data_IF_166210996898
#
_entry.id   IF_166210996898
#
_cell.length_a   1.000
_cell.length_b   1.000
_cell.length_c   1.000
_cell.angle_alpha   90.00
_cell.angle_beta   90.00
_cell.angle_gamma   90.00
#
_symmetry.space_group_name_H-M   'P 1'
#
loop_
_entity.id
_entity.type
_entity.pdbx_description
1 polymer ?
#
# COMPACT_ATOMS: atom_id res chain seq x y z
N UNK A 1 2.37 0.04 -43.60
CA UNK A 1 3.11 0.95 -42.85
C UNK A 1 1.99 1.77 -42.16
N UNK A 2 2.61 1.36 -40.72
CA UNK A 2 1.46 1.37 -39.47
C UNK A 2 0.07 2.12 -39.30
N UNK A 3 -1.10 1.91 -38.83
CA UNK A 3 -2.21 2.76 -38.24
C UNK A 3 -2.61 1.53 -37.13
N UNK A 4 -1.75 1.59 -36.09
CA UNK A 4 -2.33 0.95 -34.75
C UNK A 4 -1.04 1.84 -33.88
N UNK A 5 -1.72 2.38 -33.17
CA UNK A 5 -1.19 3.04 -32.50
C UNK A 5 -2.23 4.69 -31.44
N UNK A 6 -3.06 5.09 -32.33
CA UNK A 6 -3.74 6.44 -31.75
C UNK A 6 -4.45 6.66 -30.39
N UNK A 7 -5.36 4.79 -30.36
CA UNK A 7 -6.30 5.29 -29.09
C UNK A 7 -5.95 4.44 -28.10
N UNK A 8 -5.11 3.96 -27.71
CA UNK A 8 -4.50 3.55 -26.33
C UNK A 8 -3.85 4.09 -25.46
N UNK A 9 -3.20 5.24 -26.14
CA UNK A 9 -2.30 6.06 -25.55
C UNK A 9 -3.26 7.12 -24.84
N UNK A 10 -4.58 7.47 -25.43
CA UNK A 10 -5.38 8.28 -25.12
C UNK A 10 -5.96 7.63 -24.04
N UNK A 11 -6.53 6.76 -24.14
CA UNK A 11 -7.26 5.71 -22.93
C UNK A 11 -6.39 5.38 -21.90
N UNK A 12 -5.13 5.44 -21.35
CA UNK A 12 -4.10 5.37 -20.80
C UNK A 12 -4.27 6.82 -19.91
N UNK A 13 -4.36 8.06 -21.03
CA UNK A 13 -4.09 8.87 -20.15
C UNK A 13 -5.62 9.77 -19.57
N UNK A 14 -6.70 9.18 -20.80
CA UNK A 14 -7.87 9.47 -19.44
C UNK A 14 -7.86 8.88 -18.55
N UNK A 15 -7.96 7.45 -18.53
CA UNK A 15 -7.78 6.97 -16.91
C UNK A 15 -6.96 7.46 -16.07
N UNK A 16 -5.76 7.19 -16.22
CA UNK A 16 -4.67 7.82 -15.40
C UNK A 16 -4.84 9.33 -14.37
N UNK A 17 -5.49 10.34 -15.98
CA UNK A 17 -5.80 11.18 -15.92
C UNK A 17 -6.79 11.22 -14.83
N UNK A 18 -8.00 10.84 -14.93
CA UNK A 18 -9.40 11.04 -13.87
C UNK A 18 -9.04 10.39 -12.64
N UNK A 19 -8.32 9.58 -12.48
CA UNK A 19 -7.68 9.23 -11.06
C UNK A 19 -6.57 10.53 -10.33
N UNK A 20 -6.26 11.22 -11.16
CA UNK A 20 -5.40 12.30 -10.82
C UNK A 20 -4.16 12.24 -10.84
N UNK A 21 -3.55 11.25 -11.26
CA UNK A 21 -2.38 11.41 -11.78
C UNK A 21 -1.49 11.57 -12.97
N UNK A 22 -0.29 12.46 -13.02
CA UNK A 22 0.14 12.78 -13.55
C UNK A 22 0.92 12.07 -14.60
N UNK A 23 0.82 11.96 -16.13
CA UNK A 23 1.34 10.98 -17.36
C UNK A 23 2.35 11.44 -17.93
N UNK A 24 3.55 11.26 -17.35
CA UNK A 24 4.59 11.58 -18.37
C UNK A 24 5.07 10.25 -19.51
N UNK A 25 4.73 10.69 -20.60
CA UNK A 25 5.01 10.07 -21.76
C UNK A 25 6.96 10.12 -21.83
N UNK A 26 7.19 8.59 -21.72
CA UNK A 26 8.83 8.38 -22.30
C UNK A 26 8.73 7.44 -23.18
N UNK A 27 8.99 7.93 -24.80
CA UNK A 27 9.68 7.14 -25.80
C UNK A 27 11.39 6.62 -25.41
N UNK A 28 10.69 5.31 -25.31
CA UNK A 28 12.59 4.07 -25.13
C UNK A 28 13.07 3.81 -26.66
N UNK A 29 14.35 3.74 -26.81
CA UNK A 29 15.20 3.37 -27.94
C UNK A 29 16.46 4.29 -28.36
N UNK A 30 16.99 4.06 -28.86
CA UNK A 30 18.31 4.51 -29.78
C UNK A 30 18.45 6.10 -29.31
N UNK A 31 19.31 6.59 -27.97
CA UNK A 31 19.04 8.20 -28.10
C UNK A 31 18.44 8.81 -26.64
N UNK A 32 17.86 7.81 -26.58
CA UNK A 32 16.90 8.32 -25.33
C UNK A 32 18.00 8.75 -24.09
N UNK A 33 17.96 9.94 -23.45
CA UNK A 33 18.76 10.61 -22.56
C UNK A 33 18.15 9.97 -21.00
N UNK A 34 18.93 9.25 -20.18
CA UNK A 34 19.06 8.94 -18.73
C UNK A 34 17.77 8.46 -18.34
N UNK A 35 17.53 7.51 -17.19
CA UNK A 35 16.82 7.04 -16.45
C UNK A 35 15.84 7.69 -15.56
N UNK A 36 14.57 7.18 -16.10
CA UNK A 36 13.46 8.18 -14.90
C UNK A 36 14.05 8.07 -13.52
N UNK A 37 14.42 9.10 -12.76
CA UNK A 37 14.29 8.61 -11.61
C UNK A 37 12.89 8.32 -10.46
N UNK A 38 12.93 6.57 -10.23
CA UNK A 38 11.82 5.52 -10.20
C UNK A 38 11.39 6.90 -8.76
N UNK A 39 11.95 7.59 -8.40
CA UNK A 39 11.28 8.18 -6.70
C UNK A 39 9.80 9.00 -6.89
N UNK A 40 9.70 9.12 -8.35
CA UNK A 40 8.37 10.11 -8.31
C UNK A 40 7.46 9.44 -8.91
N UNK A 41 7.77 8.09 -9.61
CA UNK A 41 6.72 7.46 -10.34
C UNK A 41 6.16 6.37 -9.60
N UNK A 42 4.53 6.46 -9.49
CA UNK A 42 3.51 5.79 -8.70
C UNK A 42 3.26 4.74 -9.63
N UNK A 43 3.54 4.13 -11.14
CA UNK A 43 3.66 3.25 -11.80
C UNK A 43 4.06 3.63 -13.00
N UNK A 44 4.26 2.23 -13.68
CA UNK A 44 4.83 2.13 -15.15
C UNK A 44 4.42 1.87 -15.80
N UNK A 45 3.83 1.75 -17.32
CA UNK A 45 2.93 1.42 -18.65
C UNK A 45 4.21 0.97 -19.64
N UNK A 46 4.10 0.29 -19.58
CA UNK A 46 5.07 -1.01 -20.77
C UNK A 46 4.04 -1.06 -21.77
N UNK A 47 4.53 0.24 -23.34
CA UNK A 47 3.65 -0.02 -24.23
C UNK A 47 4.46 -0.65 -25.53
N UNK A 48 4.26 -1.44 -26.76
CA UNK A 48 4.63 -1.81 -27.61
C UNK A 48 5.94 -0.87 -28.03
N UNK A 49 7.44 -1.94 -28.15
CA UNK A 49 8.74 -1.40 -28.75
C UNK A 49 8.74 -1.93 -30.37
N UNK A 50 9.09 -0.98 -31.19
CA UNK A 50 9.73 -1.88 -32.08
C UNK A 50 11.04 -2.41 -32.16
N UNK A 51 11.12 -3.20 -31.49
CA UNK A 51 12.66 -4.18 -31.59
C UNK A 51 12.80 -4.94 -29.90
N UNK A 52 14.18 -5.28 -29.92
CA UNK A 52 14.81 -5.96 -28.93
C UNK A 52 14.84 -4.55 -28.06
N UNK A 53 14.79 -4.94 -27.00
CA UNK A 53 15.08 -3.51 -25.77
C UNK A 53 16.71 -2.91 -25.72
N UNK A 54 16.63 -1.87 -25.58
CA UNK A 54 18.03 -0.99 -25.69
C UNK A 54 18.89 -1.76 -23.94
N UNK A 55 20.40 -1.56 -23.32
CA UNK A 55 20.20 -1.79 -21.88
C UNK A 55 19.82 -0.50 -20.99
N UNK A 56 19.12 0.37 -21.66
CA UNK A 56 19.09 1.75 -20.42
C UNK A 56 16.75 1.34 -20.35
N UNK A 57 16.46 0.70 -21.12
CA UNK A 57 15.06 0.26 -20.84
C UNK A 57 15.12 -0.92 -20.49
N UNK A 58 16.20 -1.87 -20.54
CA UNK A 58 15.73 -2.97 -19.20
C UNK A 58 16.43 -2.82 -17.60
N UNK A 59 17.43 -1.90 -17.73
CA UNK A 59 17.59 -1.61 -16.47
C UNK A 59 16.65 -0.54 -15.55
N UNK A 60 15.77 0.21 -16.52
CA UNK A 60 15.09 1.11 -15.74
C UNK A 60 13.42 -0.54 -15.55
N UNK A 61 13.47 -0.95 -16.22
CA UNK A 61 12.16 -2.30 -15.45
C UNK A 61 12.77 -2.70 -14.51
N UNK A 62 13.91 -3.03 -14.44
CA UNK A 62 14.94 -4.32 -13.14
C UNK A 62 14.74 -2.98 -12.27
N UNK A 63 15.00 -2.04 -11.79
CA UNK A 63 14.89 -0.67 -10.96
C UNK A 63 13.08 -0.77 -10.52
N UNK A 64 12.28 -0.60 -11.44
CA UNK A 64 10.45 -0.87 -11.30
C UNK A 64 10.75 -1.79 -10.67
N UNK A 65 11.09 -3.12 -10.67
CA UNK A 65 10.78 -4.63 -10.47
C UNK A 65 11.30 -4.44 -8.78
N UNK A 66 12.93 -4.13 -8.96
CA UNK A 66 13.42 -3.70 -7.23
C UNK A 66 12.94 -3.15 -6.33
N UNK A 67 11.99 -1.88 -6.79
CA UNK A 67 11.51 -1.01 -6.11
C UNK A 67 10.42 -1.11 -5.70
N UNK A 68 9.90 -2.24 -6.44
CA UNK A 68 7.89 -2.74 -6.13
C UNK A 68 7.49 -1.93 -6.68
N UNK A 69 8.26 -0.94 -7.22
CA UNK A 69 6.65 -0.26 -8.60
C UNK A 69 6.10 -0.96 -9.59
N UNK A 70 4.55 -0.85 -9.24
CA UNK A 70 3.84 -1.41 -10.16
C UNK A 70 3.78 -1.44 -11.95
N UNK A 71 4.24 -2.18 -12.70
CA UNK A 71 4.49 -2.25 -13.89
C UNK A 71 3.23 -2.81 -14.62
N UNK A 72 2.57 -2.16 -15.48
CA UNK A 72 1.52 -2.76 -16.25
C UNK A 72 2.09 -2.99 -17.89
N UNK A 73 2.75 -4.42 -18.61
CA UNK A 73 3.14 -3.86 -19.73
C UNK A 73 2.42 -4.71 -20.77
N UNK A 74 2.32 -4.52 -22.12
CA UNK A 74 1.21 -4.80 -22.86
C UNK A 74 2.18 -5.50 -24.35
N UNK A 75 1.90 -5.99 -25.13
CA UNK A 75 2.22 -6.55 -26.16
C UNK A 75 3.50 -6.24 -26.05
N UNK A 76 4.62 -6.31 -27.22
CA UNK A 76 5.59 -5.39 -27.14
C UNK A 76 6.57 -5.14 -25.67
N UNK A 77 5.64 -4.10 -24.79
CA UNK A 77 6.12 -4.24 -23.85
C UNK A 77 6.20 -5.47 -22.29
N UNK A 78 5.15 -6.48 -23.13
CA UNK A 78 5.22 -7.83 -21.97
C UNK A 78 6.39 -8.42 -22.65
N UNK A 79 6.37 -8.60 -23.57
CA UNK A 79 8.04 -9.12 -24.27
C UNK A 79 9.02 -8.17 -23.38
N UNK A 80 9.45 -7.28 -23.33
CA UNK A 80 10.23 -6.89 -22.48
C UNK A 80 10.42 -6.95 -21.40
N UNK A 81 9.06 -7.07 -20.56
CA UNK A 81 9.03 -7.15 -18.86
C UNK A 81 9.58 -8.95 -19.09
N UNK A 82 9.06 -9.41 -19.64
CA UNK A 82 9.47 -11.51 -19.68
C UNK A 82 11.45 -11.27 -20.71
N UNK A 83 11.60 -10.44 -20.95
CA UNK A 83 13.18 -10.69 -21.50
C UNK A 83 13.89 -9.57 -20.26
N UNK A 84 13.40 -9.21 -19.62
CA UNK A 84 14.39 -8.36 -18.59
C UNK A 84 14.38 -9.44 -16.97
N UNK A 85 13.66 -10.65 -17.13
CA UNK A 85 14.32 -11.53 -16.46
C UNK A 85 14.50 -12.67 -16.77
N UNK A 86 14.35 -13.23 -17.45
CA UNK A 86 14.75 -14.76 -18.11
C UNK A 86 16.35 -14.06 -18.59
N UNK A 87 17.34 -15.03 -18.12
CA UNK A 87 18.47 -15.18 -17.98
C UNK A 87 19.71 -13.82 -18.31
N UNK A 88 20.31 -13.43 -17.36
CA UNK A 88 21.56 -12.53 -17.20
C UNK A 88 22.06 -12.82 -18.42
N UNK A 89 23.09 -11.76 -19.39
CA UNK A 89 24.41 -11.69 -19.53
C UNK A 89 25.00 -11.44 -18.93
N UNK A 90 26.30 -12.19 -18.69
CA UNK A 90 27.49 -12.67 -17.47
C UNK A 90 28.31 -11.53 -17.10
N UNK A 91 27.53 -10.82 -16.88
CA UNK A 91 27.98 -9.45 -16.16
C UNK A 91 27.18 -8.80 -15.33
N UNK A 92 25.94 -9.01 -15.60
CA UNK A 92 25.15 -8.34 -13.76
C UNK A 92 23.96 -9.58 -13.43
N UNK A 93 24.25 -10.33 -12.80
CA UNK A 93 23.81 -11.59 -11.66
C UNK A 93 22.24 -10.85 -10.64
N UNK A 94 21.31 -10.66 -11.31
CA UNK A 94 20.20 -10.59 -10.59
C UNK A 94 19.61 -11.49 -9.70
N UNK A 95 20.74 -11.60 -8.64
CA UNK A 95 19.97 -12.41 -7.64
C UNK A 95 18.46 -12.23 -7.28
N UNK A 96 17.45 -12.80 -6.87
CA UNK A 96 16.10 -12.51 -6.74
C UNK A 96 15.15 -11.50 -7.13
N UNK A 97 15.04 -11.80 -8.63
CA UNK A 97 13.94 -11.67 -9.32
C UNK A 97 13.39 -12.75 -9.74
N UNK A 98 11.99 -13.39 -9.49
CA UNK A 98 11.37 -14.40 -9.76
C UNK A 98 10.82 -14.45 -11.37
N UNK A 99 10.58 -15.72 -11.74
CA UNK A 99 10.17 -16.13 -13.37
C UNK A 99 9.14 -15.39 -13.51
N UNK A 100 9.06 -15.26 -14.92
CA UNK A 100 7.34 -15.16 -14.95
C UNK A 100 6.41 -16.44 -14.98
N UNK A 101 5.34 -16.27 -14.32
CA UNK A 101 4.86 -16.92 -13.92
C UNK A 101 3.01 -16.59 -14.25
N UNK A 102 2.11 -17.89 -15.41
CA UNK A 102 1.05 -17.60 -16.01
C UNK A 102 -0.02 -17.06 -14.59
N UNK A 103 -0.62 -15.71 -14.93
CA UNK A 103 -1.30 -15.26 -13.77
C UNK A 103 -2.52 -16.12 -13.24
N UNK A 104 -3.26 -17.45 -12.31
CA UNK A 104 -3.94 -17.65 -12.02
C UNK A 104 -5.14 -16.26 -12.01
N UNK A 105 -6.27 -16.81 -12.16
CA UNK A 105 -7.53 -16.11 -12.32
C UNK A 105 -8.04 -15.35 -10.67
N UNK A 106 -7.19 -15.32 -10.33
CA UNK A 106 -6.92 -15.10 -8.61
C UNK A 106 -6.23 -13.06 -8.13
N UNK A 107 -5.73 -13.05 -9.15
CA UNK A 107 -4.62 -11.69 -9.02
C UNK A 107 -5.96 -10.72 -9.32
N UNK A 108 -6.54 -9.57 -8.25
CA UNK A 108 -7.14 -9.06 -8.57
C UNK A 108 -7.19 -7.75 -9.71
N UNK A 109 -6.13 -7.62 -10.15
CA UNK A 109 -5.46 -6.61 -11.61
C UNK A 109 -6.35 -7.76 -12.45
N UNK A 110 -6.34 -8.64 -12.90
CA UNK A 110 -6.85 -9.84 -13.21
C UNK A 110 -8.54 -10.55 -13.42
N UNK A 111 -9.15 -10.17 -11.95
CA UNK A 111 -10.38 -10.45 -11.72
C UNK A 111 -11.50 -10.21 -12.91
N UNK A 112 -12.27 -11.40 -13.38
CA UNK A 112 -13.55 -10.56 -14.51
C UNK A 112 -13.98 -12.31 -15.03
N UNK A 113 -15.02 -11.65 -15.72
CA UNK A 113 -15.68 -13.40 -16.29
C UNK A 113 -14.37 -13.35 -17.41
N UNK A 114 -13.21 -13.39 -17.77
CA UNK A 114 -12.70 -14.16 -17.89
C UNK A 114 -11.48 -13.59 -18.49
N UNK A 115 -10.54 -13.50 -17.26
CA UNK A 115 -8.91 -13.18 -17.50
C UNK A 115 -8.25 -13.51 -18.73
N UNK A 116 -7.50 -12.12 -19.46
CA UNK A 116 -6.59 -12.43 -20.81
C UNK A 116 -5.54 -13.85 -20.34
N UNK A 117 -5.81 -14.60 -21.49
CA UNK A 117 -5.01 -15.89 -21.45
C UNK A 117 -3.71 -15.83 -21.33
N UNK A 118 -3.06 -14.80 -22.03
CA UNK A 118 -1.64 -14.91 -22.30
C UNK A 118 -1.01 -14.00 -20.66
N UNK A 119 -2.03 -13.53 -19.99
CA UNK A 119 -1.66 -13.06 -18.68
C UNK A 119 -0.47 -13.42 -17.66
N UNK A 120 0.45 -13.01 -17.69
CA UNK A 120 1.36 -13.39 -16.98
C UNK A 120 2.00 -12.41 -15.65
N UNK A 121 2.83 -12.98 -14.41
CA UNK A 121 3.14 -12.02 -13.46
C UNK A 121 4.65 -12.37 -13.36
N UNK A 122 5.59 -11.08 -12.89
CA UNK A 122 6.74 -11.08 -12.52
C UNK A 122 6.62 -11.06 -10.99
N UNK A 123 7.44 -11.51 -9.95
CA UNK A 123 6.97 -11.01 -8.63
C UNK A 123 6.03 -10.26 -7.93
N UNK A 124 6.47 -9.76 -7.51
CA UNK A 124 4.71 -8.86 -6.74
C UNK A 124 4.03 -7.67 -7.20
N UNK A 125 5.02 -7.21 -7.97
CA UNK A 125 4.42 -5.42 -8.39
C UNK A 125 4.58 -5.69 -10.24
N UNK A 126 4.78 -6.42 -10.94
CA UNK A 126 4.44 -6.30 -12.41
C UNK A 126 3.82 -7.80 -13.00
N UNK A 127 3.00 -7.08 -14.35
CA UNK A 127 2.21 -8.07 -14.42
C UNK A 127 2.39 -7.70 -16.66
N UNK A 128 2.12 -8.59 -17.15
CA UNK A 128 2.21 -8.42 -18.60
C UNK A 128 1.10 -9.30 -19.25
N UNK A 129 0.56 -8.38 -20.24
CA UNK A 129 -0.35 -9.25 -21.12
C UNK A 129 -0.13 -8.65 -22.79
N UNK A 130 -0.14 -10.06 -23.31
CA UNK A 130 0.20 -10.29 -24.54
C UNK A 130 -1.13 -10.39 -25.78
N UNK A 131 -1.13 -9.86 -26.77
CA UNK A 131 -1.98 -10.18 -27.79
C UNK A 131 -2.06 -11.28 -28.30
N UNK A 132 -2.51 -12.74 -28.59
CA UNK A 132 -2.62 -14.04 -29.20
C UNK A 132 -2.30 -13.46 -30.96
N UNK A 133 -1.27 -13.28 -31.50
CA UNK A 133 -0.94 -13.25 -32.83
C UNK A 133 -1.80 -12.85 -33.93
N UNK A 134 -0.93 -12.39 -35.00
CA UNK A 134 -1.24 -11.90 -36.17
C UNK A 134 -2.77 -12.40 -37.02
N UNK A 135 -2.99 -13.38 -36.44
CA UNK A 135 -4.78 -13.65 -36.85
C UNK A 135 -5.58 -13.50 -35.85
N UNK A 136 -5.48 -13.11 -34.86
CA UNK A 136 -6.17 -12.27 -33.64
C UNK A 136 -6.48 -10.99 -33.82
N UNK A 137 -5.80 -10.01 -34.69
CA UNK A 137 -5.67 -8.81 -35.34
C UNK A 137 -7.16 -8.37 -36.11
N UNK A 138 -8.28 -9.21 -35.66
CA UNK A 138 -9.90 -9.04 -35.75
C UNK A 138 -10.00 -8.39 -35.03
N UNK A 139 -10.49 -7.05 -35.14
CA UNK A 139 -11.11 -6.21 -34.54
C UNK A 139 -12.41 -6.46 -33.42
N UNK A 140 -12.23 -7.65 -32.21
CA UNK A 140 -13.28 -8.04 -31.40
C UNK A 140 -13.31 -7.45 -30.53
N UNK A 141 -14.43 -6.24 -30.94
CA UNK A 141 -14.53 -4.84 -29.39
C UNK A 141 -14.00 -5.26 -28.15
N UNK A 142 -14.71 -6.80 -28.19
CA UNK A 142 -14.31 -7.26 -26.64
C UNK A 142 -12.80 -7.40 -26.15
N UNK A 143 -11.66 -7.40 -26.80
CA UNK A 143 -10.39 -7.19 -26.68
C UNK A 143 -9.87 -5.54 -25.80
N UNK A 144 -10.20 -4.87 -26.76
CA UNK A 144 -9.77 -3.31 -26.48
C UNK A 144 -10.90 -3.09 -25.44
N UNK A 145 -11.96 -3.12 -25.00
CA UNK A 145 -12.95 -3.35 -23.65
C UNK A 145 -12.44 -3.58 -22.73
N UNK A 146 -11.56 -5.21 -22.74
CA UNK A 146 -11.17 -6.00 -21.99
C UNK A 146 -9.62 -5.03 -21.43
N UNK A 147 -8.96 -4.52 -22.23
CA UNK A 147 -7.52 -3.72 -22.30
C UNK A 147 -8.26 -2.62 -21.27
N UNK A 148 -9.28 -1.36 -21.30
CA UNK A 148 -9.67 -0.11 -21.45
C UNK A 148 -9.42 -0.87 -19.57
N UNK A 149 -10.82 -1.73 -19.83
CA UNK A 149 -10.77 -2.06 -18.03
C UNK A 149 -9.66 -2.79 -17.28
N UNK A 150 -8.75 -3.09 -18.21
CA UNK A 150 -7.12 -3.83 -17.21
C UNK A 150 -6.49 -2.15 -16.84
N UNK A 151 -6.83 -1.28 -17.68
CA UNK A 151 -5.64 0.27 -17.80
C UNK A 151 -6.20 0.78 -16.72
N UNK A 152 -7.89 0.91 -16.48
CA UNK A 152 -8.44 1.34 -15.63
C UNK A 152 -7.81 0.99 -13.95
N UNK A 153 -8.26 -0.42 -14.11
CA UNK A 153 -7.73 -1.33 -12.60
C UNK A 153 -6.67 -0.79 -12.07
N UNK A 154 -5.72 -1.03 -13.48
CA UNK A 154 -3.70 -0.74 -12.83
C UNK A 154 -3.80 1.09 -12.40
N UNK A 155 -5.01 1.62 -12.90
CA UNK A 155 -4.90 3.15 -12.73
C UNK A 155 -4.92 3.79 -11.44
N UNK A 156 -6.32 2.38 -10.75
CA UNK A 156 -7.05 2.73 -9.16
C UNK A 156 -5.73 2.15 -8.32
N UNK A 157 -5.07 0.85 -8.35
CA UNK A 157 -3.76 0.50 -8.09
C UNK A 157 -2.52 1.64 -7.97
N UNK A 158 -2.20 2.12 -8.88
CA UNK A 158 -1.32 3.38 -9.23
C UNK A 158 -1.56 4.32 -8.01
N UNK A 159 -2.82 4.74 -8.49
CA UNK A 159 -3.67 6.13 -7.36
C UNK A 159 -3.98 5.76 -6.53
N UNK A 160 -4.21 4.71 -5.79
CA UNK A 160 -4.22 4.37 -4.18
C UNK A 160 -2.39 4.31 -3.60
N UNK A 161 -1.49 3.63 -4.71
CA UNK A 161 -0.02 4.07 -4.65
C UNK A 161 0.11 5.36 -3.93
N UNK A 162 -0.29 6.38 -5.37
CA UNK A 162 -0.01 7.64 -5.12
C UNK A 162 -0.21 8.05 -3.99
N UNK A 163 -1.60 8.38 -3.59
CA UNK A 163 -1.88 8.69 -2.47
C UNK A 163 -1.00 8.24 -0.94
N UNK A 164 -0.70 6.74 -1.06
CA UNK A 164 0.41 6.61 -0.10
C UNK A 164 1.34 7.05 -0.26
N UNK A 165 1.81 7.58 -1.24
CA UNK A 165 3.38 8.13 -1.86
C UNK A 165 3.71 9.23 -1.03
N UNK A 166 2.86 10.27 -1.19
CA UNK A 166 2.91 11.75 -0.45
C UNK A 166 2.95 11.52 1.28
N UNK A 167 2.60 10.67 1.69
CA UNK A 167 2.61 10.17 3.35
C UNK A 167 3.90 9.63 3.53
N UNK A 168 4.34 8.54 2.47
CA UNK A 168 5.21 7.51 2.71
C UNK A 168 6.60 8.47 2.20
N UNK A 169 7.15 9.05 1.21
CA UNK A 169 7.52 10.22 0.95
C UNK A 169 8.36 11.18 2.43
N UNK A 170 7.04 11.62 2.92
CA UNK A 170 7.11 12.11 4.15
C UNK A 170 8.00 11.19 5.20
N UNK A 171 7.33 10.27 5.45
CA UNK A 171 7.94 9.37 6.51
C UNK A 171 8.97 8.61 6.17
N UNK A 172 9.40 8.53 4.69
CA UNK A 172 11.11 7.76 4.58
C UNK A 172 11.78 8.91 4.94
N UNK A 173 12.22 9.91 4.45
CA UNK A 173 12.99 11.03 4.78
C UNK A 173 13.34 11.37 6.43
N UNK A 174 12.16 10.82 7.28
CA UNK A 174 12.42 10.99 8.43
C UNK A 174 12.69 9.48 9.40
N UNK A 175 12.40 8.61 8.91
CA UNK A 175 12.33 7.24 9.73
C UNK A 175 13.64 6.95 10.54
N UNK A 176 14.89 7.35 10.00
CA UNK A 176 16.35 7.03 10.50
C UNK A 176 16.35 7.43 11.99
N UNK A 177 15.57 8.93 12.09
CA UNK A 177 15.85 10.00 13.20
C UNK A 177 13.95 9.53 14.07
N UNK A 178 13.32 8.70 13.79
CA UNK A 178 11.85 8.79 13.93
C UNK A 178 12.01 8.39 15.54
N UNK A 179 12.33 7.42 15.83
CA UNK A 179 12.51 6.33 17.09
C UNK A 179 13.95 6.87 18.02
N UNK A 180 14.90 7.89 17.30
CA UNK A 180 15.48 9.17 18.42
C UNK A 180 14.54 10.16 18.85
N UNK A 181 14.02 10.89 18.10
CA UNK A 181 13.07 11.89 18.80
C UNK A 181 12.04 11.70 19.48
N UNK A 182 11.36 10.62 19.25
CA UNK A 182 10.16 10.28 20.33
C UNK A 182 10.10 9.06 20.93
N UNK A 183 11.18 8.19 21.16
CA UNK A 183 11.51 7.26 22.27
C UNK A 183 11.06 7.94 23.63
N UNK A 184 10.91 9.28 24.28
CA UNK A 184 10.39 9.10 25.41
C UNK A 184 8.50 9.16 25.04
N UNK A 185 8.33 8.84 24.40
CA UNK A 185 6.68 8.42 24.13
C UNK A 185 6.40 7.18 24.24
N UNK A 186 7.03 6.01 24.77
CA UNK A 186 7.24 4.60 25.10
C UNK A 186 6.64 4.68 25.89
N UNK A 187 6.70 5.83 27.18
CA UNK A 187 5.78 4.88 28.24
C UNK A 187 4.37 5.29 28.40
N UNK A 188 3.86 6.64 27.22
CA UNK A 188 2.58 6.69 26.73
C UNK A 188 1.50 5.90 26.05
N UNK A 189 2.88 4.94 25.04
CA UNK A 189 2.37 4.23 24.50
C UNK A 189 2.03 2.59 25.37
N UNK A 190 2.93 2.01 26.16
CA UNK A 190 2.66 1.07 27.00
C UNK A 190 1.58 1.59 27.47
N UNK A 191 1.30 2.39 28.46
CA UNK A 191 0.26 2.83 29.22
C UNK A 191 -1.19 2.68 28.17
N UNK A 192 -1.05 3.28 27.20
CA UNK A 192 -2.32 3.16 26.39
C UNK A 192 -2.90 1.45 25.85
N UNK A 193 -1.76 0.89 25.53
CA UNK A 193 -1.79 -0.50 25.16
C UNK A 193 -2.35 -1.35 26.07
N UNK A 194 -1.93 -1.15 27.50
CA UNK A 194 -2.80 -1.58 28.71
C UNK A 194 -4.03 -1.49 28.60
N UNK A 195 -4.45 -0.01 27.92
CA UNK A 195 -6.22 0.21 28.10
C UNK A 195 -7.15 -1.13 27.38
N UNK A 196 -6.17 -1.41 26.56
CA UNK A 196 -7.10 -2.76 25.44
C UNK A 196 -7.33 -3.58 25.99
N UNK A 197 -6.56 -3.97 27.01
CA UNK A 197 -7.39 -5.27 28.13
C UNK A 197 -7.14 -6.26 27.55
N UNK A 198 -6.71 -6.81 26.08
CA UNK A 198 -6.50 -8.13 25.68
C UNK A 198 -6.34 -9.32 26.72
N UNK A 199 -6.95 -10.27 25.69
CA UNK A 199 -6.42 -11.78 26.56
C UNK A 199 -4.98 -12.34 26.31
N UNK A 200 -4.45 -12.77 27.06
CA UNK A 200 -3.41 -13.68 26.83
C UNK A 200 -3.36 -14.59 25.58
N UNK A 201 -2.41 -14.61 24.54
CA UNK A 201 -2.72 -15.74 23.34
C UNK A 201 -3.44 -15.10 22.23
N UNK A 202 -4.02 -13.71 21.81
CA UNK A 202 -4.41 -13.00 20.96
C UNK A 202 -3.42 -12.87 20.06
N UNK A 203 -4.01 -12.41 18.78
CA UNK A 203 -3.36 -11.95 17.75
C UNK A 203 -3.92 -10.17 17.79
N UNK A 204 -2.71 -9.60 17.90
CA UNK A 204 -3.42 -7.82 18.21
C UNK A 204 -2.02 -7.40 16.57
N UNK A 205 -2.83 -6.14 16.41
CA UNK A 205 -2.17 -5.34 14.88
C UNK A 205 -2.08 -3.80 15.66
N UNK A 206 -0.45 -3.63 15.11
CA UNK A 206 -0.27 -2.42 15.38
C UNK A 206 -0.75 -1.92 13.73
N UNK A 207 -1.85 -0.42 13.56
CA UNK A 207 -1.96 -0.21 12.19
C UNK A 207 -1.51 0.97 12.04
N UNK A 208 -0.30 1.47 10.78
CA UNK A 208 0.56 2.53 10.80
C UNK A 208 1.69 2.47 12.15
N UNK A 209 1.91 1.34 12.58
CA UNK A 209 3.09 1.24 13.55
C UNK A 209 4.40 1.83 13.10
N UNK A 210 4.72 2.42 12.38
CA UNK A 210 6.17 3.24 11.92
C UNK A 210 7.30 2.36 12.61
N UNK A 211 8.22 3.23 13.05
CA UNK A 211 9.07 2.29 13.76
C UNK A 211 8.96 0.76 15.17
N UNK A 212 7.27 0.89 15.18
CA UNK A 212 7.05 -0.06 15.63
C UNK A 212 6.91 0.16 17.50
N UNK A 213 6.87 1.19 17.71
CA UNK A 213 7.09 1.70 19.01
C UNK A 213 6.04 1.31 20.14
N UNK A 214 4.55 0.59 19.95
CA UNK A 214 3.66 0.06 20.30
C UNK A 214 4.00 -1.79 20.61
N UNK A 215 4.72 -1.96 19.89
CA UNK A 215 5.31 -3.40 19.35
C UNK A 215 5.82 -4.61 20.89
N UNK A 216 6.70 -3.95 21.67
CA UNK A 216 6.99 -4.25 23.01
C UNK A 216 6.11 -4.19 24.05
N UNK A 217 5.06 -3.53 23.81
CA UNK A 217 4.04 -3.42 24.88
C UNK A 217 2.80 -4.37 24.34
N UNK A 218 2.67 -4.32 23.25
CA UNK A 218 1.97 -5.50 22.44
C UNK A 218 2.02 -6.96 23.07
N UNK A 219 3.56 -7.48 22.73
CA UNK A 219 3.97 -8.13 22.85
C UNK A 219 4.15 -8.85 24.36
N UNK A 220 4.45 -7.79 25.36
CA UNK A 220 4.14 -8.05 26.89
C UNK A 220 2.19 -8.31 27.37
N UNK A 221 1.73 -7.37 26.41
CA UNK A 221 0.12 -7.66 26.55
C UNK A 221 -0.62 -9.00 26.45
N UNK A 222 -0.06 -9.26 25.15
CA UNK A 222 -0.33 -10.55 24.96
C UNK A 222 0.10 -11.87 24.84
N UNK A 223 1.64 -11.64 25.46
CA UNK A 223 2.17 -12.95 25.73
C UNK A 223 3.01 -13.73 24.71
N UNK A 224 3.46 -14.75 25.20
CA UNK A 224 4.41 -15.72 24.34
C UNK A 224 3.52 -16.11 23.30
N UNK A 225 2.65 -16.97 23.50
CA UNK A 225 1.43 -17.44 22.69
C UNK A 225 0.72 -16.46 21.59
N UNK A 226 0.74 -14.95 22.34
CA UNK A 226 -0.18 -14.45 21.49
C UNK A 226 0.79 -14.03 20.30
N UNK A 227 0.30 -12.88 19.14
CA UNK A 227 0.96 -12.68 18.12
C UNK A 227 0.89 -11.20 17.78
N UNK A 228 1.71 -10.53 17.51
CA UNK A 228 1.74 -9.40 17.20
C UNK A 228 2.33 -8.54 15.45
N UNK A 229 1.06 -8.14 15.13
CA UNK A 229 1.75 -8.00 13.89
C UNK A 229 1.73 -6.13 13.34
N UNK A 230 3.00 -5.31 13.11
CA UNK A 230 3.13 -4.32 12.91
C UNK A 230 2.74 -4.13 11.30
N UNK A 231 2.05 -3.23 11.12
CA UNK A 231 1.62 -2.75 9.53
C UNK A 231 1.78 -1.38 9.55
N UNK A 232 2.68 -1.02 8.35
CA UNK A 232 2.86 0.25 7.57
C UNK A 232 2.79 0.22 6.03
N UNK A 233 2.96 0.93 5.10
CA UNK A 233 2.28 1.18 4.11
C UNK A 233 3.65 1.74 3.40
N UNK A 234 4.90 2.02 4.31
CA UNK A 234 6.27 2.62 4.00
C UNK A 234 7.05 1.18 4.53
N UNK A 235 8.06 1.09 3.42
CA UNK A 235 8.92 0.23 3.56
C UNK A 235 10.24 0.66 4.78
N UNK A 236 10.63 2.01 4.33
CA UNK A 236 11.80 2.44 5.48
C UNK A 236 11.49 2.73 7.05
N UNK A 237 10.03 2.73 7.07
CA UNK A 237 9.63 2.83 8.63
C UNK A 237 9.61 1.18 8.91
N UNK A 238 9.32 0.44 8.20
CA UNK A 238 9.55 -1.52 8.73
C UNK A 238 11.12 -1.18 8.73
N UNK A 239 11.74 -1.33 7.86
CA UNK A 239 13.48 -1.46 8.09
C UNK A 239 13.92 -0.50 9.59
N UNK A 240 13.35 0.55 9.82
CA UNK A 240 13.80 1.15 11.19
C UNK A 240 13.23 0.47 12.09
N UNK A 241 12.16 -0.20 12.09
CA UNK A 241 11.63 -0.75 13.02
C UNK A 241 12.39 -2.46 13.13
N UNK A 242 12.92 -3.05 12.12
CA UNK A 242 13.56 -4.45 12.29
C UNK A 242 14.64 -3.95 12.86
N UNK A 243 15.87 -3.12 12.34
CA UNK A 243 16.97 -2.04 13.23
C UNK A 243 16.70 -2.39 14.62
N UNK A 244 15.31 -1.42 15.05
CA UNK A 244 15.49 -1.13 16.40
C UNK A 244 14.90 -2.51 17.15
N UNK A 245 14.85 -3.78 16.43
CA UNK A 245 14.49 -5.08 17.21
C UNK A 245 13.28 -5.59 17.32
N UNK A 246 12.44 -4.62 16.27
CA UNK A 246 10.74 -5.22 16.60
C UNK A 246 10.54 -6.27 16.21
N UNK A 247 11.09 -7.02 15.43
CA UNK A 247 11.04 -8.62 15.11
C UNK A 247 11.38 -9.50 16.01
N UNK A 248 11.25 -9.11 17.68
CA UNK A 248 11.57 -9.28 18.22
C UNK A 248 10.66 -10.26 19.06
N UNK A 249 9.72 -8.76 18.89
CA UNK A 249 8.12 -8.81 19.21
C UNK A 249 7.28 -9.26 18.49
N UNK A 250 7.25 -9.22 17.39
CA UNK A 250 6.40 -9.64 16.26
C UNK A 250 6.53 -9.83 15.15
N UNK A 251 5.56 -9.79 13.86
CA UNK A 251 5.85 -9.72 12.11
C UNK A 251 5.41 -8.38 11.86
N UNK A 252 6.26 -7.89 11.18
CA UNK A 252 6.56 -6.61 9.76
C UNK A 252 5.62 -6.74 8.58
N UNK A 253 4.83 -6.05 8.53
CA UNK A 253 3.86 -6.35 6.89
C UNK A 253 3.88 -4.99 6.24
N UNK A 254 4.50 -5.13 5.42
CA UNK A 254 4.21 -4.02 4.39
C UNK A 254 2.79 -3.86 3.86
N UNK A 255 1.99 -3.59 4.21
CA UNK A 255 0.60 -3.06 3.65
C UNK A 255 -0.16 -2.20 4.03
N UNK A 256 -1.28 -2.27 3.30
CA UNK A 256 -2.14 -0.80 3.44
C UNK A 256 -3.18 -1.03 4.01
N UNK A 257 -3.37 -0.46 5.01
CA UNK A 257 -4.51 -0.32 6.17
C UNK A 257 -5.96 -0.32 5.86
N UNK A 258 -5.97 0.30 4.28
CA UNK A 258 -7.06 0.43 4.14
C UNK A 258 -7.54 -1.03 3.04
N UNK A 259 -6.76 -2.09 3.28
CA UNK A 259 -6.78 -3.54 2.27
C UNK A 259 -5.67 -4.40 2.54
N UNK A 260 -6.32 -4.74 3.73
CA UNK A 260 -4.95 -6.33 4.81
C UNK A 260 -5.49 -7.04 4.22
N UNK A 261 -3.92 -8.12 3.78
CA UNK A 261 -4.25 -8.99 3.25
C UNK A 261 -4.55 -10.15 4.51
N UNK A 262 -5.41 -9.78 6.02
CA UNK A 262 -5.54 -10.96 6.38
C UNK A 262 -6.65 -11.55 6.65
N UNK A 263 -7.37 -12.51 6.91
CA UNK A 263 -8.76 -13.42 6.97
C UNK A 263 -9.44 -12.28 7.82
N UNK A 264 -10.80 -12.42 7.30
CA UNK A 264 -11.96 -11.76 8.35
C UNK A 264 -12.04 -12.78 9.75
N UNK A 265 -12.07 -12.15 10.84
CA UNK A 265 -12.63 -11.94 11.69
C UNK A 265 -11.70 -12.78 13.25
N UNK A 266 -10.22 -12.28 12.36
CA UNK A 266 -9.30 -13.19 13.07
C UNK A 266 -8.06 -12.32 13.56
N UNK A 267 -8.62 -11.07 13.78
CA UNK A 267 -7.71 -10.22 14.79
C UNK A 267 -8.74 -9.82 16.41
N UNK A 268 -7.95 -9.86 17.10
CA UNK A 268 -8.80 -9.49 18.90
C UNK A 268 -8.15 -8.19 19.12
N UNK A 269 -7.08 -7.72 18.65
CA UNK A 269 -7.02 -6.20 18.73
C UNK A 269 -6.53 -5.10 17.96
N UNK A 270 -6.38 -4.45 17.54
CA UNK A 270 -6.21 -3.45 16.82
C UNK A 270 -5.62 -2.27 17.56
N UNK A 271 -4.45 -2.05 17.39
CA UNK A 271 -4.24 -0.45 18.10
C UNK A 271 -3.71 0.14 16.99
N UNK A 272 -4.14 1.92 16.67
CA UNK A 272 -3.84 2.41 15.90
C UNK A 272 -2.99 4.22 16.32
N UNK A 273 -1.94 4.24 16.25
CA UNK A 273 -1.62 5.82 16.94
C UNK A 273 -1.27 6.92 15.71
N UNK A 274 -2.45 7.57 15.48
CA UNK A 274 -2.19 8.84 15.14
C UNK A 274 -2.37 9.01 13.43
N UNK A 275 -2.44 7.02 12.67
CA UNK A 275 -2.90 6.61 11.70
C UNK A 275 -3.54 7.53 10.86
N UNK A 276 -5.13 7.93 11.59
CA UNK A 276 -6.35 8.48 10.89
C UNK A 276 -6.20 9.52 10.29
N UNK A 277 -5.51 10.44 10.80
CA UNK A 277 -5.29 11.80 10.15
C UNK A 277 -4.22 11.43 8.82
N UNK A 278 -3.80 10.70 8.80
CA UNK A 278 -2.93 10.63 7.33
C UNK A 278 -3.49 9.75 6.11
N UNK A 279 -4.59 9.27 6.52
CA UNK A 279 -5.77 8.69 5.72
C UNK A 279 -6.44 9.21 4.55
N UNK A 280 -6.36 9.20 3.33
CA UNK A 280 -7.48 10.03 2.62
C UNK A 280 -8.78 9.60 2.94
N UNK A 281 -9.22 8.27 3.19
CA UNK A 281 -10.31 7.98 3.68
C UNK A 281 -10.33 7.08 5.15
N UNK A 282 -10.18 7.83 5.87
CA UNK A 282 -10.16 6.71 7.17
C UNK A 282 -12.14 6.05 7.29
N UNK A 283 -13.23 6.03 6.47
CA UNK A 283 -13.97 5.18 6.87
C UNK A 283 -13.67 3.93 5.62
N UNK A 284 -12.91 4.03 4.82
CA UNK A 284 -12.83 2.88 4.09
C UNK A 284 -11.72 1.92 4.53
N UNK A 285 -10.41 2.38 5.66
CA UNK A 285 -9.60 1.96 6.97
C UNK A 285 -10.34 1.35 8.11
N UNK A 286 -11.46 2.08 8.62
CA UNK A 286 -12.46 1.56 9.52
C UNK A 286 -13.16 0.43 8.96
N UNK A 287 -13.92 0.42 8.14
CA UNK A 287 -14.65 -0.64 7.00
C UNK A 287 -13.90 -1.88 7.06
N UNK A 288 -12.15 -1.37 6.75
CA UNK A 288 -11.63 -2.90 6.52
C UNK A 288 -10.97 -3.48 7.78
N UNK A 289 -11.03 -2.97 8.60
CA UNK A 289 -10.36 -3.02 10.25
C UNK A 289 -11.52 -3.59 10.92
N UNK A 290 -12.76 -3.55 10.80
CA UNK A 290 -14.28 -3.77 10.98
C UNK A 290 -14.17 -5.59 10.35
N UNK A 291 -13.50 -5.48 9.17
CA UNK A 291 -13.90 -6.90 8.27
C UNK A 291 -12.56 -7.77 9.15
N UNK A 292 -11.51 -7.61 9.53
CA UNK A 292 -10.56 -8.30 9.83
C UNK A 292 -10.71 -8.52 11.33
N UNK A 293 -11.60 -7.83 11.99
CA UNK A 293 -11.62 -7.81 13.84
C UNK A 293 -12.60 -9.22 14.37
N UNK A 294 -12.05 -9.93 14.62
CA UNK A 294 -13.06 -10.88 15.66
C UNK A 294 -13.97 -10.21 16.38
N UNK A 295 -15.38 -11.18 16.87
CA UNK A 295 -16.58 -10.38 17.72
C UNK A 295 -16.39 -9.53 18.82
N UNK A 296 -15.13 -10.15 19.23
CA UNK A 296 -14.36 -9.84 20.07
C UNK A 296 -12.90 -8.74 20.46
N UNK A 297 -13.03 -7.91 19.48
CA UNK A 297 -11.68 -7.12 18.91
C UNK A 297 -12.06 -5.90 19.66
N UNK A 298 -11.04 -5.60 20.54
CA UNK A 298 -10.83 -4.00 20.70
C UNK A 298 -10.33 -3.04 19.85
N UNK A 299 -10.60 -2.15 19.34
CA UNK A 299 -10.08 -0.97 18.32
C UNK A 299 -9.83 -0.11 19.51
N UNK A 300 -8.55 0.39 19.54
CA UNK A 300 -7.60 1.27 20.10
C UNK A 300 -6.87 2.47 19.36
N UNK A 301 -7.79 4.07 19.28
CA UNK A 301 -7.36 4.75 18.71
C UNK A 301 -6.57 5.48 19.92
N UNK A 302 -5.19 6.06 19.38
CA UNK A 302 -4.28 6.85 20.21
C UNK A 302 -3.50 7.87 19.72
N UNK A 303 -3.32 8.79 20.98
CA UNK A 303 -2.25 9.84 20.31
C UNK A 303 -1.79 9.84 21.63
N UNK A 304 -0.33 10.62 21.54
CA UNK A 304 0.51 10.42 22.80
C UNK A 304 0.46 12.60 23.19
N UNK A 305 -0.60 13.39 22.26
CA UNK A 305 -1.19 14.88 22.99
C UNK A 305 -2.63 14.68 22.83
N UNK A 306 -3.26 15.41 23.48
CA UNK A 306 -4.67 15.55 22.84
C UNK A 306 -4.74 16.43 21.81
N UNK A 307 -5.59 16.35 20.71
CA UNK A 307 -6.60 17.30 19.78
C UNK A 307 -5.63 19.12 20.09
N UNK A 308 -5.98 19.64 21.24
CA UNK A 308 -5.81 20.85 21.39
C UNK A 308 -4.43 21.38 21.51
N UNK A 309 -3.69 20.12 21.75
CA UNK A 309 -2.14 20.51 22.25
C UNK A 309 -1.33 20.73 20.47
N UNK A 310 -1.87 19.45 19.96
CA UNK A 310 -1.90 19.17 18.15
C UNK A 310 -1.94 20.31 17.86
N UNK A 311 -3.17 20.80 17.67
CA UNK A 311 -3.83 22.12 17.04
C UNK A 311 -2.89 23.25 17.27
N UNK A 312 -2.34 23.17 18.63
CA UNK A 312 -1.15 24.47 19.21
C UNK A 312 -0.01 24.65 18.89
N UNK A 313 0.77 23.19 18.34
CA UNK A 313 1.67 22.86 17.73
C UNK A 313 2.02 23.61 16.55
N UNK A 314 0.89 23.50 15.60
CA UNK A 314 1.19 24.42 14.57
C UNK A 314 0.07 25.53 14.35
N UNK A 315 -0.05 26.30 15.45
CA UNK A 315 -0.82 27.65 15.27
C UNK A 315 -1.81 27.86 14.94
N UNK A 316 -2.82 26.52 14.69
CA UNK A 316 -3.97 26.31 14.35
C UNK A 316 -4.92 26.65 15.35
N UNK A 317 -6.15 27.00 15.39
CA UNK A 317 -7.40 26.43 16.16
C UNK A 317 -8.05 25.01 16.10
N UNK A 318 -8.50 24.54 16.89
CA UNK A 318 -9.19 22.93 17.07
C UNK A 318 -9.90 23.13 15.68
N UNK A 319 -9.61 22.14 14.87
CA UNK A 319 -10.47 22.25 13.98
C UNK A 319 -12.05 21.40 14.11
N UNK A 320 -13.25 21.79 13.85
CA UNK A 320 -14.62 21.53 14.01
C UNK A 320 -15.06 20.10 13.01
N UNK A 321 -14.00 20.15 12.23
CA UNK A 321 -14.49 19.00 11.29
C UNK A 321 -13.18 17.83 11.57
N UNK A 322 -12.41 17.82 12.35
CA UNK A 322 -11.15 17.00 13.34
C UNK A 322 -12.13 15.74 13.57
N UNK A 323 -11.86 14.97 12.42
CA UNK A 323 -12.54 13.22 13.34
C UNK A 323 -12.20 12.50 14.09
N UNK A 324 -11.10 13.39 15.05
CA UNK A 324 -11.19 12.42 16.03
C UNK A 324 -11.70 13.08 17.14
N UNK A 325 -12.88 14.76 16.79
CA UNK A 325 -14.03 14.74 18.01
C UNK A 325 -14.74 14.20 18.25
N UNK A 326 -14.94 13.86 18.90
CA UNK A 326 -16.25 12.63 19.73
C UNK A 326 -17.59 12.53 18.64
N UNK A 327 -18.03 13.66 18.14
CA UNK A 327 -19.04 14.36 17.31
C UNK A 327 -18.96 13.70 16.20
N UNK A 328 -17.97 13.58 15.93
CA UNK A 328 -17.12 13.20 14.66
C UNK A 328 -16.77 11.89 14.56
N UNK A 329 -16.33 11.29 15.44
CA UNK A 329 -15.28 9.94 15.23
C UNK A 329 -16.48 9.11 15.62
N UNK A 330 -17.88 9.40 16.62
CA UNK A 330 -18.73 8.09 16.81
C UNK A 330 -19.23 7.89 15.72
N UNK A 331 -20.20 8.84 15.13
CA UNK A 331 -21.11 8.69 13.74
C UNK A 331 -19.65 7.70 12.76
N UNK A 332 -18.66 8.41 12.52
CA UNK A 332 -17.75 7.65 11.88
C UNK A 332 -17.62 6.39 12.14
N UNK A 333 -17.14 5.57 13.55
CA UNK A 333 -17.58 4.61 14.04
C UNK A 333 -18.45 3.42 13.12
N UNK A 334 -19.66 4.08 13.91
CA UNK A 334 -20.94 3.47 14.52
C UNK A 334 -21.05 3.13 12.65
N UNK A 335 -20.93 3.94 11.79
CA UNK A 335 -20.97 3.82 9.60
C UNK A 335 -20.40 2.86 9.61
N UNK A 336 -19.68 2.34 10.24
CA UNK A 336 -18.57 1.24 9.89
C UNK A 336 -17.99 0.03 10.71
N UNK A 337 -19.32 -0.58 11.41
CA UNK A 337 -19.41 -1.51 12.37
C UNK A 337 -18.68 -1.56 13.54
N UNK A 338 -18.28 -0.32 14.03
CA UNK A 338 -17.88 -0.05 15.58
C UNK A 338 -18.40 0.46 16.23
N UNK A 339 -18.82 0.28 17.80
CA UNK A 339 -19.05 1.12 18.96
C UNK A 339 -18.15 1.57 19.59
N UNK A 340 -18.02 3.06 19.88
CA UNK A 340 -17.17 3.33 20.43
C UNK A 340 -17.61 3.17 22.24
N UNK A 341 -16.79 2.94 22.82
CA UNK A 341 -16.84 2.64 24.37
C UNK A 341 -16.43 3.42 24.88
N UNK A 342 -15.00 4.44 24.94
CA UNK A 342 -14.70 5.07 25.54
C UNK A 342 -13.43 5.73 24.71
N UNK A 343 -13.85 7.36 25.46
CA UNK A 343 -13.60 8.41 25.15
C UNK A 343 -12.59 9.17 25.66
N UNK A 344 -11.49 9.34 25.26
CA UNK A 344 -10.41 10.28 26.23
C UNK A 344 -9.73 11.25 25.44
N UNK A 345 -9.97 12.86 25.53
CA UNK A 345 -8.78 13.86 24.99
C UNK A 345 -8.59 14.64 25.69
N UNK A 346 -7.78 14.82 26.54
CA UNK A 346 -6.94 15.74 27.88
C UNK A 346 -5.46 16.24 27.15
N UNK A 347 -4.99 16.79 28.18
CA UNK A 347 -3.67 17.11 27.93
C UNK A 347 -2.76 15.97 27.96
N UNK A 348 -1.70 15.34 27.47
CA UNK A 348 -1.01 14.32 27.44
C UNK A 348 -1.17 13.49 26.48
N UNK A 349 -2.63 13.50 26.12
CA UNK A 349 -2.95 12.24 25.09
C UNK A 349 -4.45 12.47 24.19
N UNK A 350 -4.40 11.55 23.20
CA UNK A 350 -6.48 11.10 23.06
C UNK A 350 -6.33 9.90 23.57
N UNK A 351 -7.40 9.58 23.21
CA UNK A 351 -7.41 7.76 23.35
C UNK A 351 -8.97 7.35 22.81
N UNK A 352 -9.47 6.44 22.11
CA UNK A 352 -10.34 6.28 21.95
C UNK A 352 -11.08 4.57 21.37
N UNK A 353 -11.66 3.88 22.80
CA UNK A 353 -11.63 2.74 22.72
C UNK A 353 -13.16 2.35 21.95
N UNK A 354 -13.28 1.20 20.69
CA UNK A 354 -14.38 0.65 20.36
C UNK A 354 -14.34 -0.90 20.00
N UNK A 355 -15.32 -1.17 20.54
CA UNK A 355 -15.72 -2.92 20.27
C UNK A 355 -16.16 -2.90 19.20
N UNK A 356 -16.56 -4.07 18.28
CA UNK A 356 -17.50 -4.18 17.10
C UNK A 356 -18.66 -4.26 17.80
N UNK A 357 -20.09 -3.44 16.63
CA UNK A 357 -21.24 -3.35 16.91
C UNK A 357 -21.85 -4.44 16.56
N UNK A 358 -22.87 -5.24 17.30
CA UNK A 358 -23.97 -6.44 16.93
C UNK A 358 -24.65 -6.66 15.95
#
# INVERSE_FOLDING_TARGET
>A
MQQASAETPAAVSGALGAAGLGVRRVPLGEGATAPLALGDVEGLILLDAPGPADTGTAALVRAALAAQVPVLALDGGAELLAGSVARPTATETLDGCPEPTPAAVTDPLFTGDEPPPTAFRVGGSAWGVRSTGEAGRRQDAGYDQKIEQLLFRFAELAASRAEHTTTRTFFTQRADAWEERFAYQAPAYAAAVTRMRLRPGTTAMDLGCGTGRAMPALRELVGPHGRVVGVDVTPAMLSAAARHGRTEHGHLLAADCTRLPVPRGSVQGIFSAGLLDHLPDPRTALTEWARVAARDCVLLLFHPSGRAERAARHGRPLDPADLLAEHNLRPALAATGWRLDEYEDASGHFLARAGLAD
#
